data_IF_638822813727
#
_entry.id   IF_638822813727
#
_cell.length_a   1.000
_cell.length_b   1.000
_cell.length_c   1.000
_cell.angle_alpha   90.00
_cell.angle_beta   90.00
_cell.angle_gamma   90.00
#
_symmetry.space_group_name_H-M   'P 1'
#
loop_
_entity.id
_entity.type
_entity.pdbx_description
1 polymer ?
#
# COMPACT_ATOMS: atom_id res chain seq x y z
N UNK A 1 -13.23 0.78 15.73
CA UNK A 1 -14.10 1.58 14.56
C UNK A 1 -13.48 1.73 13.14
N UNK A 2 -12.58 2.55 12.73
CA UNK A 2 -12.57 2.97 11.49
C UNK A 2 -12.23 1.78 10.47
N UNK A 3 -10.96 1.23 11.24
CA UNK A 3 -10.66 -0.28 10.21
C UNK A 3 -11.69 -1.15 9.74
N UNK A 4 -12.96 -1.23 10.64
CA UNK A 4 -14.16 -2.34 10.29
C UNK A 4 -14.96 -1.22 9.77
N UNK A 5 -15.05 0.09 9.76
CA UNK A 5 -15.77 0.67 8.55
C UNK A 5 -14.92 0.57 7.09
N UNK A 6 -13.67 0.62 6.94
CA UNK A 6 -12.59 0.84 5.95
C UNK A 6 -13.20 -0.41 5.26
N UNK A 7 -13.33 -1.44 6.41
CA UNK A 7 -13.71 -3.25 5.72
C UNK A 7 -14.99 -3.29 5.09
N UNK A 8 -15.94 -3.09 5.89
CA UNK A 8 -17.32 -3.64 5.41
C UNK A 8 -17.40 -2.64 4.60
N UNK A 9 -17.45 -1.23 4.48
CA UNK A 9 -17.54 -0.43 3.51
C UNK A 9 -17.61 -0.62 2.42
N UNK A 10 -15.77 -0.68 2.20
CA UNK A 10 -15.49 -1.82 0.96
C UNK A 10 -16.16 -2.44 0.54
N UNK A 11 -16.43 -3.55 1.03
CA UNK A 11 -16.89 -5.28 0.83
C UNK A 11 -18.25 -4.79 0.63
N UNK A 12 -18.67 -3.79 1.11
CA UNK A 12 -20.62 -3.55 0.98
C UNK A 12 -20.94 -3.15 -0.86
N UNK A 13 -19.61 -2.87 -1.73
CA UNK A 13 -19.60 -2.67 -2.99
C UNK A 13 -19.19 -3.71 -3.88
N UNK A 14 -18.10 -4.48 -3.28
CA UNK A 14 -17.32 -5.66 -4.21
C UNK A 14 -18.35 -6.84 -3.67
N UNK A 15 -18.73 -7.27 -2.74
CA UNK A 15 -19.26 -8.49 -2.33
C UNK A 15 -20.84 -8.66 -3.70
N UNK A 16 -21.69 -7.31 -3.56
CA UNK A 16 -22.24 -7.07 -4.55
C UNK A 16 -22.01 -7.67 -6.20
N UNK A 17 -20.48 -7.00 -6.46
CA UNK A 17 -20.23 -7.77 -8.08
C UNK A 17 -19.36 -9.32 -7.80
N UNK A 18 -19.71 -9.84 -6.42
CA UNK A 18 -19.46 -11.43 -6.52
C UNK A 18 -20.72 -11.87 -6.91
N UNK A 19 -21.73 -11.48 -5.91
CA UNK A 19 -23.09 -12.50 -5.81
C UNK A 19 -24.03 -12.17 -7.14
N UNK A 20 -23.42 -11.29 -8.15
CA UNK A 20 -24.73 -11.00 -9.45
C UNK A 20 -23.44 -11.35 -10.33
N UNK A 21 -22.15 -11.69 -10.39
CA UNK A 21 -20.97 -12.19 -11.44
C UNK A 21 -20.70 -10.93 -12.35
N UNK A 22 -21.03 -9.92 -11.82
CA UNK A 22 -20.66 -8.53 -12.54
C UNK A 22 -19.12 -8.19 -12.45
N UNK A 23 -18.29 -8.42 -13.60
CA UNK A 23 -16.98 -8.40 -13.99
C UNK A 23 -16.21 -7.20 -13.73
N UNK A 24 -14.91 -7.06 -13.12
CA UNK A 24 -14.67 -5.19 -12.71
C UNK A 24 -13.82 -5.02 -14.31
N UNK A 25 -14.24 -5.25 -15.20
CA UNK A 25 -13.70 -4.80 -16.61
C UNK A 25 -14.75 -4.16 -17.68
N UNK A 26 -16.47 -4.39 -16.83
CA UNK A 26 -17.69 -4.25 -16.93
C UNK A 26 -18.14 -2.56 -16.41
N UNK A 27 -18.57 -1.45 -17.14
CA UNK A 27 -18.69 -0.01 -16.89
C UNK A 27 -19.61 -0.16 -15.66
N UNK A 28 -20.51 -1.27 -14.89
CA UNK A 28 -20.91 -1.31 -13.52
C UNK A 28 -19.80 -1.22 -12.24
N UNK A 29 -19.21 -2.91 -13.22
CA UNK A 29 -17.72 -3.48 -12.43
C UNK A 29 -17.27 -2.38 -11.90
N UNK A 30 -16.78 -1.89 -12.85
CA UNK A 30 -16.00 -0.60 -12.57
C UNK A 30 -16.06 0.36 -11.75
N UNK A 31 -17.34 0.43 -11.71
CA UNK A 31 -18.18 2.10 -10.78
C UNK A 31 -18.29 1.40 -9.24
N UNK A 32 -18.19 0.16 -9.18
CA UNK A 32 -18.72 -0.80 -8.04
C UNK A 32 -16.88 -0.79 -7.13
N UNK A 33 -16.11 -0.76 -7.76
CA UNK A 33 -14.45 -1.09 -7.48
C UNK A 33 -14.04 0.06 -7.57
N UNK A 34 -14.20 1.28 -8.28
CA UNK A 34 -13.82 2.41 -7.84
C UNK A 34 -14.71 3.19 -6.57
N UNK A 35 -15.89 2.96 -6.18
CA UNK A 35 -16.53 3.24 -4.72
C UNK A 35 -16.05 2.64 -4.22
N UNK A 36 -15.80 1.25 -3.83
CA UNK A 36 -15.11 0.66 -2.88
C UNK A 36 -14.12 0.76 -2.53
N UNK A 37 -13.07 1.12 -3.43
CA UNK A 37 -11.59 2.02 -3.38
C UNK A 37 -11.57 2.79 -2.54
N UNK A 38 -12.68 3.77 -2.86
CA UNK A 38 -12.50 5.67 -2.34
C UNK A 38 -12.87 5.44 -0.77
N UNK A 39 -13.45 3.91 -0.30
CA UNK A 39 -13.92 3.99 1.32
C UNK A 39 -13.35 4.10 2.11
N UNK A 40 -11.47 3.37 2.03
CA UNK A 40 -10.92 3.78 3.22
C UNK A 40 -10.11 4.99 3.56
N UNK A 41 -9.95 5.80 2.25
CA UNK A 41 -9.50 7.28 2.06
C UNK A 41 -10.36 8.70 2.32
N UNK A 42 -11.97 8.28 2.17
CA UNK A 42 -13.51 9.12 2.74
C UNK A 42 -13.53 8.76 4.02
N UNK A 43 -13.68 7.46 4.40
CA UNK A 43 -14.04 7.33 6.13
C UNK A 43 -12.56 8.03 6.70
N UNK A 44 -11.37 7.28 6.27
CA UNK A 44 -9.79 8.40 7.01
C UNK A 44 -10.23 9.79 7.33
N UNK A 45 -10.78 10.64 6.03
CA UNK A 45 -11.09 11.68 6.14
C UNK A 45 -11.41 12.19 7.01
N UNK A 46 -12.93 11.36 7.08
CA UNK A 46 -14.43 11.14 8.07
C UNK A 46 -14.08 11.06 9.93
N UNK A 47 -13.07 10.62 9.79
CA UNK A 47 -12.90 10.18 11.06
C UNK A 47 -11.74 10.93 11.79
N UNK A 48 -10.67 11.58 10.78
CA UNK A 48 -10.09 12.92 11.23
C UNK A 48 -10.67 14.24 11.98
N UNK A 49 -11.75 14.33 10.92
CA UNK A 49 -13.09 15.35 11.37
C UNK A 49 -13.95 15.22 12.49
N UNK A 50 -14.21 13.83 12.71
CA UNK A 50 -14.36 13.32 13.82
C UNK A 50 -13.77 13.46 15.20
N UNK A 51 -12.46 13.17 15.49
CA UNK A 51 -11.53 12.71 16.39
C UNK A 51 -10.35 13.71 16.86
N UNK A 52 -10.54 14.26 15.65
CA UNK A 52 -9.10 15.48 15.76
C UNK A 52 -9.63 16.71 15.47
N UNK A 53 -9.43 18.22 16.46
CA UNK A 53 -9.82 19.54 16.43
C UNK A 53 -9.30 19.66 15.23
N UNK A 54 -8.96 21.35 15.02
CA UNK A 54 -8.67 22.53 14.28
C UNK A 54 -7.23 21.71 13.84
N UNK A 55 -6.38 22.04 15.01
CA UNK A 55 -4.71 21.33 14.74
C UNK A 55 -4.38 20.17 13.99
N UNK A 56 -5.25 19.16 14.44
CA UNK A 56 -5.31 17.89 14.22
C UNK A 56 -5.38 17.38 12.80
N UNK A 57 -6.95 18.40 12.21
CA UNK A 57 -7.13 18.20 11.15
C UNK A 57 -5.78 19.20 9.77
N UNK A 58 -5.34 20.36 10.44
CA UNK A 58 -4.34 21.18 9.76
C UNK A 58 -3.29 20.03 9.75
N UNK A 59 -2.87 19.53 10.32
CA UNK A 59 -2.02 18.58 10.90
C UNK A 59 -1.83 17.87 9.39
N UNK A 60 -3.45 16.81 9.58
CA UNK A 60 -3.40 16.40 8.34
C UNK A 60 -3.21 16.36 6.86
N UNK A 61 -3.70 17.58 6.30
CA UNK A 61 -3.78 18.49 5.54
C UNK A 61 -2.15 18.90 4.90
N UNK A 62 -1.30 19.47 5.73
CA UNK A 62 0.01 19.42 5.73
C UNK A 62 0.53 18.10 5.34
N UNK A 63 0.37 17.00 6.36
CA UNK A 63 1.03 15.51 5.60
C UNK A 63 0.74 15.30 4.23
N UNK A 64 -0.21 15.68 3.80
CA UNK A 64 -0.63 15.34 2.76
C UNK A 64 -0.27 16.15 1.58
N UNK A 65 -0.14 17.79 1.86
CA UNK A 65 0.32 18.88 0.48
C UNK A 65 2.14 18.95 0.76
N UNK A 66 2.05 18.69 1.90
CA UNK A 66 4.04 19.12 2.22
C UNK A 66 5.11 18.12 1.57
N UNK A 67 5.45 18.36 0.67
CA UNK A 67 6.75 17.60 0.12
C UNK A 67 7.98 17.62 0.59
N UNK A 68 8.16 18.62 1.08
CA UNK A 68 9.66 19.28 2.29
C UNK A 68 9.49 17.79 3.32
N UNK A 69 8.84 17.56 3.86
CA UNK A 69 8.44 16.25 5.02
C UNK A 69 9.43 15.47 4.77
N UNK A 70 9.56 14.93 3.62
CA UNK A 70 10.61 13.53 3.63
C UNK A 70 11.71 14.24 2.95
N UNK A 71 12.42 14.97 2.32
CA UNK A 71 13.24 15.97 2.02
C UNK A 71 13.93 14.95 0.39
N UNK A 72 15.28 15.28 0.11
CA UNK A 72 15.78 14.57 -1.20
C UNK A 72 16.25 12.94 -0.62
N UNK A 73 17.00 12.59 0.47
CA UNK A 73 17.23 11.80 0.99
C UNK A 73 15.65 10.71 0.87
N UNK A 74 15.00 10.86 1.77
CA UNK A 74 13.88 9.79 1.27
C UNK A 74 13.54 9.70 0.34
N UNK A 75 12.94 10.79 -0.64
CA UNK A 75 12.83 10.93 -2.35
C UNK A 75 13.80 9.71 -2.95
N UNK A 76 14.49 9.70 -2.38
CA UNK A 76 15.97 8.41 -2.86
C UNK A 76 15.45 7.39 -2.30
N UNK A 77 15.50 6.87 -1.28
CA UNK A 77 14.97 6.03 -0.65
C UNK A 77 13.31 5.45 -1.44
N UNK A 78 12.60 6.37 -1.29
CA UNK A 78 11.57 6.18 -1.62
C UNK A 78 11.40 5.73 -3.63
N UNK A 79 12.07 5.75 -3.93
CA UNK A 79 12.72 5.34 -5.36
C UNK A 79 13.27 3.85 -5.74
N UNK A 80 14.46 4.04 -4.79
CA UNK A 80 15.22 3.10 -4.96
C UNK A 80 15.06 2.31 -4.16
N UNK A 81 14.33 1.87 -3.49
CA UNK A 81 14.02 0.07 -2.30
C UNK A 81 13.46 0.15 -3.34
N UNK A 82 12.19 0.15 -3.77
CA UNK A 82 11.30 -1.14 -4.82
C UNK A 82 11.74 -1.39 -5.75
N UNK A 83 12.64 -0.23 -6.67
CA UNK A 83 13.55 -1.05 -7.64
C UNK A 83 14.76 -1.86 -7.16
N UNK A 84 15.50 -1.66 -6.11
CA UNK A 84 16.28 -2.84 -5.90
C UNK A 84 15.90 -3.83 -5.41
N UNK A 85 14.61 -3.93 -4.43
CA UNK A 85 13.84 -5.12 -4.55
C UNK A 85 13.13 -5.87 -5.76
N UNK A 86 12.94 -5.52 -6.68
CA UNK A 86 12.74 -5.90 -8.07
C UNK A 86 13.91 -6.50 -8.93
N UNK A 87 14.46 -5.87 -9.08
CA UNK A 87 16.35 -5.63 -9.92
C UNK A 87 16.80 -6.80 -8.80
N UNK A 88 16.73 -6.88 -7.26
CA UNK A 88 17.39 -8.46 -6.73
C UNK A 88 16.64 -9.52 -6.87
N UNK A 89 15.41 -9.25 -6.97
CA UNK A 89 14.51 -10.59 -7.33
C UNK A 89 14.58 -10.88 -8.65
N UNK A 90 14.59 -10.57 -9.73
CA UNK A 90 15.43 -10.69 -10.98
C UNK A 90 16.52 -11.79 -11.00
N UNK A 91 17.68 -10.60 -10.30
CA UNK A 91 19.13 -11.55 -10.13
C UNK A 91 18.92 -13.04 -9.51
N UNK A 92 17.86 -12.85 -8.23
CA UNK A 92 18.14 -13.91 -7.25
C UNK A 92 17.27 -15.12 -8.17
N UNK A 93 16.28 -14.63 -9.26
CA UNK A 93 15.70 -15.89 -10.35
C UNK A 93 16.75 -16.42 -11.03
N UNK A 94 17.60 -15.30 -11.68
CA UNK A 94 18.49 -15.76 -12.38
C UNK A 94 19.63 -16.40 -12.05
N UNK A 95 20.18 -16.40 -10.58
CA UNK A 95 21.60 -17.47 -10.29
C UNK A 95 20.25 -18.22 -9.85
N UNK A 96 19.64 -18.93 -9.49
CA UNK A 96 18.23 -20.13 -9.60
C UNK A 96 18.65 -20.64 -11.29
N UNK A 97 18.80 -20.08 -11.48
CA UNK A 97 18.54 -20.78 -13.21
C UNK A 97 16.82 -20.45 -13.81
N UNK A 98 16.07 -18.98 -13.74
CA UNK A 98 15.36 -18.28 -14.01
C UNK A 98 15.62 -17.81 -15.25
N UNK A 99 14.84 -17.00 -15.61
CA UNK A 99 14.85 -16.30 -16.85
C UNK A 99 15.40 -14.38 -16.25
N UNK A 100 15.23 -14.38 -15.14
CA UNK A 100 15.82 -13.03 -14.18
C UNK A 100 14.48 -12.24 -14.64
N UNK A 101 14.51 -10.81 -14.49
CA UNK A 101 12.96 -9.66 -14.77
C UNK A 101 12.96 -9.80 -16.21
N UNK A 102 11.78 -9.32 -16.22
CA UNK A 102 11.25 -9.13 -17.64
C UNK A 102 10.59 -8.09 -17.43
N UNK A 103 10.37 -7.21 -19.19
CA UNK A 103 9.41 -6.18 -18.87
C UNK A 103 7.85 -6.79 -19.04
N UNK A 104 7.15 -5.92 -18.37
CA UNK A 104 5.55 -5.96 -17.85
C UNK A 104 4.65 -5.96 -19.74
N UNK A 105 3.98 -6.10 -19.23
CA UNK A 105 2.93 -6.55 -20.98
C UNK A 105 2.84 -4.80 -21.54
N UNK A 106 2.27 -4.21 -20.35
CA UNK A 106 2.02 -2.47 -21.18
C UNK A 106 3.51 -1.51 -21.44
N UNK A 107 4.40 -2.33 -20.64
CA UNK A 107 6.03 -1.69 -21.47
C UNK A 107 6.55 -2.50 -23.03
N UNK A 108 6.26 -4.07 -22.94
CA UNK A 108 6.44 -4.62 -24.44
C UNK A 108 5.40 -4.49 -25.21
N UNK A 109 4.42 -3.91 -25.37
CA UNK A 109 3.24 -3.28 -26.02
C UNK A 109 3.20 -1.83 -26.18
N UNK A 110 3.86 -0.99 -25.16
CA UNK A 110 3.83 0.46 -25.27
C UNK A 110 4.22 0.88 -27.32
N UNK A 111 5.37 0.08 -27.86
CA UNK A 111 5.57 0.70 -29.07
C UNK A 111 5.10 0.61 -30.33
N UNK A 112 3.47 -0.34 -29.63
CA UNK A 112 2.49 -0.28 -30.52
C UNK A 112 1.33 0.17 -30.14
N UNK A 113 0.88 0.15 -29.23
CA UNK A 113 0.04 0.81 -28.33
C UNK A 113 0.33 1.89 -27.26
N UNK A 114 0.41 2.89 -27.53
CA UNK A 114 1.43 3.80 -26.13
C UNK A 114 0.22 4.03 -25.34
N UNK A 115 -1.30 3.06 -25.10
CA UNK A 115 -2.50 3.50 -24.24
C UNK A 115 -2.29 2.16 -23.29
N UNK A 116 -1.19 1.00 -23.95
CA UNK A 116 -0.96 0.05 -23.10
C UNK A 116 -0.65 0.30 -21.67
N UNK A 117 0.31 1.81 -21.50
CA UNK A 117 0.56 1.99 -20.04
C UNK A 117 -0.24 2.54 -19.18
N UNK A 118 -1.82 2.75 -19.59
CA UNK A 118 -2.23 3.46 -18.98
C UNK A 118 -2.81 2.66 -17.76
N UNK A 119 -2.91 1.42 -17.30
CA UNK A 119 -3.48 0.48 -16.51
C UNK A 119 -2.02 0.67 -14.81
N UNK A 120 -1.22 0.57 -15.68
CA UNK A 120 0.07 0.72 -14.84
C UNK A 120 0.57 2.37 -14.64
N UNK A 121 -0.40 2.92 -14.90
CA UNK A 121 -0.29 4.32 -14.80
C UNK A 121 -1.27 4.63 -13.40
N UNK A 122 -2.83 4.08 -13.65
CA UNK A 122 -3.59 4.15 -13.10
C UNK A 122 -3.36 3.47 -11.80
N UNK A 123 -3.10 2.32 -11.46
CA UNK A 123 -2.38 1.52 -10.08
C UNK A 123 -1.60 2.68 -9.66
N UNK A 124 -0.15 2.69 -10.19
CA UNK A 124 0.51 3.95 -9.53
C UNK A 124 -0.25 5.08 -9.05
N UNK A 125 -1.24 5.40 -9.16
CA UNK A 125 -1.88 6.84 -8.78
C UNK A 125 -3.08 6.67 -7.75
N UNK A 126 -3.82 6.31 -8.57
CA UNK A 126 -5.14 6.93 -7.82
C UNK A 126 -5.81 6.16 -6.97
N UNK A 127 -5.80 4.65 -6.73
CA UNK A 127 -5.05 3.61 -5.61
C UNK A 127 -4.50 4.23 -4.47
N UNK A 128 -3.01 4.19 -4.65
CA UNK A 128 -2.19 4.84 -4.13
C UNK A 128 -3.03 6.33 -2.72
N UNK A 129 -3.63 6.98 -3.65
CA UNK A 129 -4.21 8.63 -3.36
C UNK A 129 -5.08 7.43 -2.23
N UNK A 130 -6.07 7.33 -3.00
CA UNK A 130 -7.63 6.67 -1.85
C UNK A 130 -7.27 6.12 -0.69
N UNK A 131 -6.22 4.84 -0.98
CA UNK A 131 -5.84 4.11 0.35
C UNK A 131 -5.10 5.12 1.34
N UNK A 132 -4.16 5.86 0.51
CA UNK A 132 -3.16 6.13 1.65
C UNK A 132 -3.67 6.95 2.50
N UNK A 133 -4.60 8.32 2.18
CA UNK A 133 -5.31 9.09 3.37
C UNK A 133 -5.59 7.95 4.48
N UNK A 134 -6.41 7.10 3.94
CA UNK A 134 -7.13 6.33 5.40
C UNK A 134 -6.64 5.99 6.03
N UNK A 135 -5.33 4.62 5.35
CA UNK A 135 -4.40 3.77 6.07
C UNK A 135 -3.28 4.21 7.03
N UNK A 136 -2.48 5.63 5.96
CA UNK A 136 -1.47 6.29 6.99
C UNK A 136 -1.99 7.71 7.40
N UNK A 137 -2.93 7.61 6.39
CA UNK A 137 -3.75 9.24 7.01
C UNK A 137 -4.21 9.41 8.26
N UNK A 138 -4.89 8.06 9.17
CA UNK A 138 -5.92 8.15 10.22
C UNK A 138 -5.12 6.54 10.65
N UNK A 139 -5.55 5.68 10.12
CA UNK A 139 -5.24 4.34 10.68
C UNK A 139 -3.77 4.19 11.65
N UNK A 140 -2.87 4.24 10.89
CA UNK A 140 -1.54 3.98 11.54
C UNK A 140 -0.93 5.23 12.43
N UNK A 141 -1.52 6.42 12.76
CA UNK A 141 -1.24 7.49 13.51
C UNK A 141 -2.06 6.98 14.65
N UNK A 142 -2.68 6.68 14.93
CA UNK A 142 -3.92 6.11 15.45
C UNK A 142 -3.54 4.79 16.57
N UNK A 143 -3.03 3.59 15.62
CA UNK A 143 -2.39 2.52 16.09
C UNK A 143 -1.47 2.82 16.84
N UNK A 144 -0.09 3.78 15.91
CA UNK A 144 1.05 3.99 16.79
C UNK A 144 0.65 4.78 18.39
N UNK A 145 -0.32 5.04 18.96
CA UNK A 145 -0.94 5.79 20.00
C UNK A 145 -0.62 4.57 21.22
N UNK A 146 -1.09 3.28 20.83
CA UNK A 146 -1.13 2.05 21.66
C UNK A 146 -0.41 0.95 21.41
N UNK A 147 0.28 1.31 20.38
CA UNK A 147 1.18 -0.21 19.79
C UNK A 147 2.22 0.11 19.55
N UNK A 148 3.24 -0.05 19.45
CA UNK A 148 5.09 -0.06 18.89
C UNK A 148 4.62 -0.07 17.17
N UNK A 149 5.40 0.59 16.75
CA UNK A 149 5.61 0.69 15.04
C UNK A 149 5.55 -0.79 14.60
N UNK A 150 6.05 -1.82 15.19
CA UNK A 150 6.00 -3.11 15.03
C UNK A 150 4.94 -3.87 14.77
N UNK A 151 3.81 -3.44 16.40
CA UNK A 151 2.58 -3.88 16.72
C UNK A 151 1.42 -2.85 15.15
N UNK A 152 1.86 -2.22 15.54
CA UNK A 152 0.89 -1.38 14.77
C UNK A 152 1.13 -1.85 13.03
N UNK A 153 2.43 -1.78 12.38
CA UNK A 153 2.41 -2.28 10.88
C UNK A 153 1.88 -3.51 10.56
N UNK A 154 1.90 -4.50 11.79
CA UNK A 154 1.42 -5.82 11.38
C UNK A 154 -0.03 -5.91 11.54
N UNK A 155 -0.79 -5.19 12.68
CA UNK A 155 -2.14 -5.05 12.88
C UNK A 155 -2.71 -4.31 11.47
N UNK A 156 -2.31 -3.51 10.97
CA UNK A 156 -2.14 -2.54 9.47
C UNK A 156 -2.38 -3.03 8.59
N UNK A 157 -0.66 -4.04 8.21
CA UNK A 157 -1.05 -5.07 7.24
C UNK A 157 -2.21 -5.77 6.91
N UNK A 158 -2.50 -6.93 8.00
CA UNK A 158 -3.43 -7.56 8.50
C UNK A 158 -4.35 -7.42 7.64
N UNK A 159 -4.95 -6.46 8.08
CA UNK A 159 -6.31 -5.50 7.84
C UNK A 159 -6.35 -5.38 6.39
N UNK A 160 -5.30 -4.61 5.71
CA UNK A 160 -5.02 -4.08 4.50
C UNK A 160 -4.92 -5.06 3.79
N UNK A 161 -4.10 -6.53 3.82
CA UNK A 161 -4.18 -8.01 3.24
C UNK A 161 -5.72 -8.35 2.93
N UNK A 162 -6.91 -8.35 4.24
CA UNK A 162 -7.68 -8.83 4.65
C UNK A 162 -8.56 -8.19 3.63
N UNK A 163 -8.50 -6.59 3.44
CA UNK A 163 -9.28 -5.71 2.69
C UNK A 163 -9.55 -5.94 1.08
N UNK A 164 -7.94 -6.70 0.70
CA UNK A 164 -7.97 -7.60 -0.73
C UNK A 164 -8.66 -8.41 -0.58
N UNK A 165 -9.72 -9.62 0.37
CA UNK A 165 -9.51 -10.46 -0.42
C UNK A 165 -11.06 -10.57 -1.08
N UNK A 166 -12.04 -9.52 -0.97
CA UNK A 166 -12.90 -9.90 -2.39
C UNK A 166 -12.62 -9.88 -3.52
N UNK A 167 -11.41 -9.48 -3.83
CA UNK A 167 -10.89 -9.01 -5.55
C UNK A 167 -10.52 -10.17 -5.59
N UNK A 168 -10.25 -11.05 -4.92
CA UNK A 168 -9.61 -12.73 -5.33
C UNK A 168 -11.24 -13.95 -6.02
N UNK A 169 -11.99 -13.32 -5.57
CA UNK A 169 -13.34 -13.47 -6.24
C UNK A 169 -14.00 -13.01 -7.51
N UNK A 170 -13.56 -11.91 -7.88
CA UNK A 170 -14.46 -10.81 -8.54
C UNK A 170 -13.67 -11.11 -10.02
N UNK A 171 -14.32 -11.51 -10.98
CA UNK A 171 -13.76 -11.49 -12.31
C UNK A 171 -13.14 -10.24 -12.75
N UNK A 172 -11.60 -9.88 -13.98
CA UNK A 172 -11.50 -8.65 -14.29
C UNK A 172 -10.80 -8.12 -13.16
N UNK A 173 -10.49 -8.38 -11.97
CA UNK A 173 -9.60 -8.16 -11.45
C UNK A 173 -8.16 -8.87 -11.68
N UNK A 174 -7.24 -8.40 -10.95
CA UNK A 174 -5.99 -8.64 -11.26
C UNK A 174 -5.44 -9.95 -10.27
N UNK A 175 -6.10 -9.64 -9.10
CA UNK A 175 -6.35 -10.81 -8.16
C UNK A 175 -7.13 -11.96 -8.51
N UNK A 176 -7.82 -12.06 -8.66
CA UNK A 176 -8.69 -13.32 -9.70
C UNK A 176 -8.53 -13.85 -10.98
N UNK A 177 -8.24 -12.93 -12.15
CA UNK A 177 -7.44 -13.35 -13.08
C UNK A 177 -6.07 -13.59 -13.00
N UNK A 178 -4.68 -13.42 -12.60
CA UNK A 178 -3.51 -13.51 -12.76
C UNK A 178 -3.32 -13.87 -11.09
N UNK A 179 -3.69 -14.02 -10.06
CA UNK A 179 -3.01 -14.81 -9.00
C UNK A 179 -3.97 -16.10 -8.65
N UNK A 180 -5.15 -15.66 -8.48
CA UNK A 180 -6.07 -16.85 -8.15
C UNK A 180 -6.23 -17.36 -6.71
N UNK A 181 -7.48 -17.16 -6.35
CA UNK A 181 -7.62 -17.65 -4.81
C UNK A 181 -6.80 -18.81 -3.99
N UNK A 182 -6.23 -18.94 -2.75
CA UNK A 182 -5.58 -20.20 -2.43
C UNK A 182 -4.56 -21.18 -2.69
N UNK A 183 -3.89 -20.03 -4.02
CA UNK A 183 -3.28 -20.46 -4.62
C UNK A 183 -1.33 -20.03 -3.96
N UNK A 184 -0.76 -20.70 -3.98
CA UNK A 184 1.11 -20.18 -3.86
C UNK A 184 0.99 -18.56 -3.65
N UNK A 185 0.53 -17.83 -4.82
CA UNK A 185 0.36 -16.68 -5.11
C UNK A 185 -0.33 -15.59 -4.15
N UNK A 186 -1.22 -16.42 -3.97
CA UNK A 186 -2.44 -15.89 -3.47
C UNK A 186 -1.81 -15.43 -1.80
N UNK A 187 -1.52 -16.96 -1.10
CA UNK A 187 -0.78 -16.94 0.41
C UNK A 187 0.65 -15.74 0.11
N UNK A 188 1.65 -15.60 -0.68
CA UNK A 188 2.65 -14.72 -1.05
C UNK A 188 1.76 -13.39 -1.04
N UNK A 189 1.28 -13.04 -1.95
CA UNK A 189 0.73 -12.05 -2.15
C UNK A 189 0.15 -10.83 -0.70
N UNK A 190 -0.79 -11.90 0.14
CA UNK A 190 -1.78 -12.32 1.27
C UNK A 190 -0.55 -11.37 2.40
N UNK A 191 0.83 -12.21 3.05
CA UNK A 191 2.12 -11.96 3.07
C UNK A 191 2.89 -11.19 2.91
N UNK A 192 2.72 -10.91 1.37
CA UNK A 192 3.77 -9.58 1.53
C UNK A 192 3.00 -8.39 1.54
N UNK A 193 1.69 -8.35 1.53
CA UNK A 193 1.23 -6.87 1.99
C UNK A 193 1.36 -7.13 3.27
N UNK A 194 1.77 -7.85 4.44
CA UNK A 194 1.91 -7.50 5.59
C UNK A 194 3.22 -6.86 5.90
N UNK A 195 4.49 -7.35 4.99
CA UNK A 195 5.99 -7.12 5.06
C UNK A 195 6.04 -6.09 4.16
N UNK A 196 4.78 -5.25 3.38
CA UNK A 196 5.10 -4.51 2.94
C UNK A 196 4.33 -2.80 3.87
N UNK A 197 3.77 -3.11 4.41
CA UNK A 197 3.29 -2.45 5.42
C UNK A 197 4.59 -2.07 6.87
N UNK A 198 5.32 -2.74 6.75
CA UNK A 198 6.86 -2.76 7.87
C UNK A 198 7.67 -2.03 7.02
N UNK A 199 7.52 -1.98 5.81
CA UNK A 199 8.37 -0.66 5.13
C UNK A 199 7.79 0.80 4.39
N UNK A 200 6.27 0.46 4.71
CA UNK A 200 5.48 1.87 4.69
C UNK A 200 5.57 2.70 5.94
N UNK A 201 5.72 1.98 7.27
CA UNK A 201 5.70 2.63 8.59
C UNK A 201 6.90 3.06 8.99
N UNK A 202 7.86 2.47 8.52
CA UNK A 202 9.14 3.01 8.82
C UNK A 202 9.50 4.52 7.53
N UNK A 203 9.11 4.12 6.55
CA UNK A 203 9.38 5.68 5.66
C UNK A 203 8.25 6.75 6.33
N UNK A 204 7.13 6.11 7.15
CA UNK A 204 5.97 7.44 7.32
C UNK A 204 6.99 7.75 8.85
N UNK A 205 7.61 7.13 9.64
CA UNK A 205 8.08 7.06 10.67
C UNK A 205 9.15 8.21 10.54
N UNK A 206 10.34 8.28 9.70
CA UNK A 206 11.23 8.71 9.30
C UNK A 206 11.10 10.13 8.43
N UNK A 207 10.01 10.60 7.89
CA UNK A 207 9.60 11.40 7.13
C UNK A 207 8.69 12.33 7.81
N UNK A 208 8.40 12.49 9.23
CA UNK A 208 7.42 13.48 9.78
C UNK A 208 5.99 12.82 9.32
N UNK A 209 5.77 11.69 9.82
CA UNK A 209 4.52 10.97 9.01
C UNK A 209 3.66 11.78 7.59
N UNK A 210 4.38 11.94 6.91
CA UNK A 210 4.44 12.33 5.20
C UNK A 210 3.36 11.54 4.62
N UNK A 211 2.17 11.81 4.56
CA UNK A 211 1.28 10.65 3.48
C UNK A 211 1.84 11.26 1.97
N UNK A 212 1.66 12.06 1.39
CA UNK A 212 2.65 12.30 0.62
C UNK A 212 3.73 11.54 -0.06
N UNK A 213 4.45 11.19 1.00
CA UNK A 213 5.55 10.50 0.67
C UNK A 213 5.29 9.02 0.23
N UNK A 214 4.47 8.63 1.21
CA UNK A 214 3.57 7.20 1.23
C UNK A 214 2.99 6.81 0.04
N UNK A 215 2.09 7.72 -0.08
CA UNK A 215 1.28 8.18 -1.36
C UNK A 215 2.02 7.32 -3.02
N UNK A 216 3.25 8.43 -2.68
CA UNK A 216 4.48 8.11 -4.01
C UNK A 216 5.37 6.77 -3.59
N UNK A 217 5.55 6.66 -2.35
CA UNK A 217 6.02 5.01 -2.45
C UNK A 217 5.38 4.08 -2.73
N UNK A 218 3.84 4.11 -2.16
CA UNK A 218 2.57 2.89 -2.74
C UNK A 218 3.04 2.62 -4.22
N UNK A 219 2.32 3.95 -4.74
CA UNK A 219 2.30 4.18 -6.57
C UNK A 219 3.48 3.49 -7.18
N UNK A 220 4.75 3.89 -6.40
CA UNK A 220 6.49 3.62 -7.03
C UNK A 220 6.57 2.42 -6.85
N UNK A 221 6.09 1.73 -5.87
CA UNK A 221 5.66 -0.09 -5.75
C UNK A 221 4.95 -0.70 -6.54
N UNK A 222 3.34 0.00 -6.36
CA UNK A 222 2.72 -0.32 -7.72
C UNK A 222 3.26 -0.36 -9.01
N UNK A 223 3.74 0.73 -9.64
CA UNK A 223 4.36 1.17 -10.78
C UNK A 223 5.40 0.02 -11.30
N UNK A 224 6.02 -0.23 -9.96
CA UNK A 224 7.72 -1.02 -10.41
C UNK A 224 7.32 -2.28 -10.12
N UNK A 225 6.30 -3.17 -9.65
CA UNK A 225 5.54 -4.21 -9.91
C UNK A 225 5.12 -4.94 -11.41
N UNK A 226 4.44 -3.75 -11.86
CA UNK A 226 3.07 -3.39 -13.33
C UNK A 226 4.50 -3.68 -14.55
N UNK A 227 5.56 -3.17 -14.21
CA UNK A 227 6.44 -2.61 -14.93
C UNK A 227 7.52 -3.71 -15.27
N UNK A 228 8.01 -4.24 -13.69
CA UNK A 228 9.32 -5.36 -14.04
C UNK A 228 8.52 -6.29 -13.05
N UNK A 229 9.03 -7.50 -14.20
CA UNK A 229 8.28 -8.67 -14.01
C UNK A 229 8.91 -9.60 -13.52
N UNK A 230 8.82 -10.14 -12.03
CA UNK A 230 9.90 -11.23 -11.38
C UNK A 230 9.37 -12.08 -11.01
N UNK A 231 9.37 -13.16 -10.70
CA UNK A 231 9.24 -14.01 -9.56
C UNK A 231 8.66 -14.14 -8.24
N UNK A 232 7.52 -14.43 -7.93
CA UNK A 232 6.60 -13.65 -6.38
C UNK A 232 7.29 -14.49 -5.75
N UNK A 233 7.78 -15.53 -5.46
CA UNK A 233 8.69 -16.01 -4.24
C UNK A 233 10.07 -14.55 -4.05
N UNK A 234 10.66 -14.66 -4.75
CA UNK A 234 12.00 -13.96 -4.87
C UNK A 234 11.47 -12.12 -4.28
N UNK A 235 10.67 -11.94 -5.29
CA UNK A 235 9.80 -10.85 -4.94
C UNK A 235 9.62 -10.28 -3.51
N UNK A 236 8.23 -11.59 -2.82
CA UNK A 236 7.70 -10.89 -1.40
C UNK A 236 8.78 -11.48 -0.46
N UNK A 237 9.88 -12.64 -0.56
CA UNK A 237 11.13 -13.27 0.33
C UNK A 237 11.48 -11.75 0.06
N UNK A 238 11.89 -11.06 -0.60
CA UNK A 238 12.96 -9.33 -0.31
C UNK A 238 11.91 -8.59 0.42
N UNK A 239 10.34 -8.87 0.22
CA UNK A 239 10.28 -7.46 1.24
C UNK A 239 10.24 -8.13 2.59
N UNK A 240 10.11 -9.16 2.90
CA UNK A 240 10.23 -9.97 4.25
C UNK A 240 11.76 -9.60 4.78
N UNK A 241 12.75 -9.77 4.34
CA UNK A 241 14.24 -9.83 4.24
C UNK A 241 14.42 -8.43 4.80
N UNK A 242 13.61 -7.41 3.98
CA UNK A 242 13.78 -5.34 4.23
C UNK A 242 12.89 -5.53 5.35
N UNK A 243 11.63 -6.15 6.10
CA UNK A 243 11.09 -5.79 6.95
C UNK A 243 11.69 -6.18 8.60
N UNK A 244 12.37 -7.74 8.13
CA UNK A 244 13.07 -8.14 9.32
C UNK A 244 14.41 -7.41 9.50
N UNK A 245 15.05 -6.59 8.54
CA UNK A 245 16.46 -5.52 8.78
C UNK A 245 15.85 -4.33 9.26
N UNK A 246 14.47 -4.12 8.66
CA UNK A 246 14.19 -2.95 9.12
C UNK A 246 14.09 -3.04 11.02
N UNK A 247 13.23 -4.22 11.58
CA UNK A 247 13.49 -4.29 12.69
C UNK A 247 14.57 -4.25 13.61
N UNK A 248 15.16 -5.07 12.68
CA UNK A 248 16.62 -5.61 13.62
C UNK A 248 17.39 -4.41 13.42
N UNK A 249 17.85 -3.73 12.85
CA UNK A 249 18.22 -2.32 12.71
C UNK A 249 18.07 -1.35 13.37
N UNK A 250 16.70 -0.63 13.48
CA UNK A 250 15.96 0.68 13.66
C UNK A 250 14.98 -0.04 15.00
N UNK A 251 15.00 -1.39 15.50
CA UNK A 251 13.76 -1.77 16.79
C UNK A 251 13.00 -1.85 16.15
N UNK A 252 11.71 -2.41 16.99
CA UNK A 252 10.05 -2.96 17.11
C UNK A 252 9.45 -1.63 17.38
N UNK A 253 10.69 -0.60 18.61
CA UNK A 253 9.41 0.38 18.73
C UNK A 253 9.32 1.63 17.91
N UNK A 254 9.94 1.74 17.48
CA UNK A 254 9.61 3.08 16.46
C UNK A 254 10.42 2.39 14.95
N UNK A 255 10.86 1.98 14.57
CA UNK A 255 11.31 1.43 13.47
C UNK A 255 12.60 2.84 12.54
N UNK A 256 13.12 3.61 13.80
CA UNK A 256 13.88 4.73 13.54
C UNK A 256 14.87 5.13 14.33
N UNK A 257 15.95 5.82 14.04
CA UNK A 257 16.70 6.25 15.19
C UNK A 257 16.27 7.13 15.98
N UNK A 258 14.61 7.49 15.88
CA UNK A 258 14.09 8.34 17.24
C UNK A 258 13.81 7.34 18.06
N UNK A 259 13.90 8.25 19.45
CA UNK A 259 13.46 7.67 20.81
C UNK A 259 11.90 7.15 20.92
N UNK A 260 11.32 7.73 20.35
CA UNK A 260 9.56 7.90 20.37
C UNK A 260 9.04 7.77 18.90
N UNK A 261 7.84 6.86 18.92
CA UNK A 261 6.98 7.19 17.35
C UNK A 261 6.23 8.66 17.21
N UNK A 262 6.56 9.26 16.24
CA UNK A 262 5.89 9.94 15.67
C UNK A 262 4.17 10.59 16.12
N UNK A 263 3.57 11.52 16.83
CA UNK A 263 2.45 10.98 17.34
C UNK A 263 1.50 13.03 16.48
N UNK A 264 0.08 12.29 16.31
CA UNK A 264 -0.44 13.40 15.48
C UNK A 264 -0.77 14.03 16.40
N UNK A 265 -1.67 15.94 16.86
CA UNK A 265 -1.06 16.57 17.97
C UNK A 265 -2.44 16.11 18.90
N UNK A 266 -2.16 15.95 19.94
CA UNK A 266 -3.15 15.89 21.01
C UNK A 266 -3.92 17.03 21.16
N UNK A 267 -5.32 16.60 21.11
CA UNK A 267 -6.43 17.54 21.77
C UNK A 267 -6.07 18.31 22.84
N UNK A 268 -6.03 19.60 22.29
CA UNK A 268 -5.78 20.83 23.67
C UNK A 268 -6.60 19.97 25.40
N UNK A 269 -5.49 19.76 26.14
CA UNK A 269 -6.68 19.52 27.42
C UNK A 269 -7.18 20.73 27.80
N UNK A 270 -8.90 20.56 27.69
CA UNK A 270 -9.92 21.75 27.92
C UNK A 270 -9.83 21.28 29.70
#
# INVERSE_FOLDING_TARGET
>A
MYLAVAIAGTWAFWLPAIALGVRFDSALGLALLLVGLTVPGVAGIAFVYLNYDERGRADFWNRVTQPRRFGLRWLAVILLVPLAVSVLAGVVDLLLGGTGATWGEGVTEFGVTPLAILPALFFATLPPILEELGWRGYALDRLQLNWSAFGASAILGVVWALWHLPLFFVEGSYQHDAVGFATTGFWLFMAGIVALSFAFTWVYNNTERSILGIVVLHGWVNFTAEVIVVPDPAYYGLWFVLAAVIVAVWGRRTMTGADEVPHPPLPSVQ
#
